data_IF_941104271144
#
_entry.id   IF_941104271144
#
_cell.length_a   1.000
_cell.length_b   1.000
_cell.length_c   1.000
_cell.angle_alpha   90.00
_cell.angle_beta   90.00
_cell.angle_gamma   90.00
#
_symmetry.space_group_name_H-M   'P 1'
#
loop_
_entity.id
_entity.type
_entity.pdbx_description
1 polymer ?
#
# COMPACT_ATOMS: atom_id res chain seq x y z
N UNK A 1 1.33 0.68 -18.39
CA UNK A 1 0.08 0.41 -16.71
C UNK A 1 1.55 0.47 -16.00
N UNK A 2 1.33 0.65 -14.72
CA UNK A 2 2.48 0.57 -13.51
C UNK A 2 1.50 -0.05 -12.22
N UNK A 3 2.69 -1.27 -11.79
CA UNK A 3 2.26 -1.87 -10.55
C UNK A 3 2.35 -1.09 -9.21
N UNK A 4 2.06 -0.28 -8.84
CA UNK A 4 1.41 0.99 -7.42
C UNK A 4 1.67 0.07 -6.36
N UNK A 5 2.52 0.14 -5.26
CA UNK A 5 3.02 -0.65 -3.83
C UNK A 5 2.99 0.15 -3.18
N UNK A 6 1.88 0.04 -2.28
CA UNK A 6 1.95 0.73 -1.05
C UNK A 6 2.30 0.31 0.67
N UNK A 7 3.22 0.36 1.03
CA UNK A 7 3.36 0.09 2.43
C UNK A 7 3.21 1.14 3.56
N UNK A 8 1.88 0.92 4.16
CA UNK A 8 1.70 1.98 4.63
C UNK A 8 1.31 1.96 6.41
N UNK A 9 1.27 2.60 7.37
CA UNK A 9 0.88 2.45 8.98
C UNK A 9 -0.50 0.98 8.63
N UNK A 10 -0.52 0.68 9.54
CA UNK A 10 -1.84 -0.47 10.07
C UNK A 10 -3.43 0.30 9.70
N UNK A 11 -3.20 1.56 10.45
CA UNK A 11 -4.25 1.62 10.19
C UNK A 11 -4.73 2.87 9.58
N UNK A 12 -3.88 3.56 8.50
CA UNK A 12 -3.91 3.69 7.33
C UNK A 12 -4.24 2.97 6.42
N UNK A 13 -4.66 1.48 6.22
CA UNK A 13 -5.05 1.09 4.95
C UNK A 13 -6.33 0.92 4.72
N UNK A 14 -7.22 0.96 5.46
CA UNK A 14 -8.51 0.94 5.31
C UNK A 14 -9.12 2.42 4.76
N UNK A 15 -8.81 3.57 5.21
CA UNK A 15 -8.67 4.85 4.80
C UNK A 15 -8.46 4.60 3.22
N UNK A 16 -6.84 4.50 2.99
CA UNK A 16 -6.41 4.16 2.04
C UNK A 16 -7.33 3.61 0.67
N UNK A 17 -7.42 2.44 1.23
CA UNK A 17 -8.71 1.43 0.11
C UNK A 17 -9.68 2.20 -0.06
N UNK A 18 -10.72 2.53 1.11
CA UNK A 18 -11.64 3.25 0.71
C UNK A 18 -11.75 4.96 0.01
N UNK A 19 -10.26 5.40 -0.07
CA UNK A 19 -10.70 6.42 -1.13
C UNK A 19 -10.02 6.20 -2.44
N UNK A 20 -9.68 4.95 -2.40
CA UNK A 20 -8.91 4.71 -3.89
C UNK A 20 -9.87 3.86 -4.72
N UNK A 21 -11.05 3.42 -3.93
CA UNK A 21 -12.21 2.81 -4.13
C UNK A 21 -13.10 3.62 -4.73
N UNK A 22 -13.27 4.89 -4.13
CA UNK A 22 -13.96 5.79 -4.20
C UNK A 22 -13.75 6.60 -5.47
N UNK A 23 -12.23 6.44 -5.94
CA UNK A 23 -11.82 7.38 -6.96
C UNK A 23 -12.08 6.53 -8.33
N UNK A 24 -12.48 4.89 -8.65
CA UNK A 24 -12.36 4.60 -9.37
C UNK A 24 -11.27 3.24 -9.37
N UNK A 25 -10.73 3.08 -8.37
CA UNK A 25 -9.49 2.00 -8.74
C UNK A 25 -10.41 0.99 -8.12
N UNK A 26 -10.16 0.14 -8.79
CA UNK A 26 -10.51 -1.60 -8.51
C UNK A 26 -9.38 -2.64 -8.38
N UNK A 27 -9.50 -3.66 -8.04
CA UNK A 27 -8.58 -4.95 -7.89
C UNK A 27 -7.82 -3.95 -7.21
N UNK A 28 -7.78 -3.96 -5.76
CA UNK A 28 -7.12 -3.91 -4.75
C UNK A 28 -6.38 -4.76 -4.16
N UNK A 29 -5.14 -4.88 -3.47
CA UNK A 29 -4.92 -6.43 -2.67
C UNK A 29 -4.36 -5.62 -1.48
N UNK A 30 -4.86 -6.22 -0.08
CA UNK A 30 -3.74 -6.14 0.93
C UNK A 30 -3.43 -7.04 1.43
N UNK A 31 -1.72 -6.64 2.39
CA UNK A 31 -1.44 -7.95 2.73
C UNK A 31 -0.82 -7.36 3.94
N UNK A 32 -0.60 -8.04 5.21
CA UNK A 32 -0.26 -7.91 6.46
C UNK A 32 1.18 -8.16 6.05
N UNK A 33 2.09 -6.75 6.85
CA UNK A 33 3.52 -7.41 6.66
C UNK A 33 4.71 -6.61 7.67
N UNK A 34 5.86 -6.97 7.85
CA UNK A 34 6.40 -5.84 9.07
C UNK A 34 7.90 -5.62 8.26
N UNK A 35 7.94 -4.15 9.17
CA UNK A 35 8.69 -3.44 8.40
C UNK A 35 9.55 -3.40 9.29
N UNK A 36 11.22 -3.11 8.40
CA UNK A 36 12.53 -3.11 9.00
C UNK A 36 13.31 -1.89 8.89
N UNK A 37 13.54 -1.38 9.94
CA UNK A 37 13.99 -0.01 9.42
C UNK A 37 15.42 0.80 10.47
N UNK A 38 15.89 1.82 10.26
CA UNK A 38 17.04 2.20 11.07
C UNK A 38 16.14 2.62 12.32
N UNK A 39 15.06 3.16 12.66
CA UNK A 39 14.46 3.34 14.02
C UNK A 39 13.95 2.15 14.92
N UNK A 40 14.52 2.00 16.05
CA UNK A 40 14.28 1.33 16.58
C UNK A 40 13.18 1.74 17.94
N UNK A 41 12.27 0.74 17.84
CA UNK A 41 11.03 0.94 18.34
C UNK A 41 10.80 0.48 19.71
N UNK A 42 10.84 1.16 20.99
CA UNK A 42 11.05 0.37 22.35
C UNK A 42 9.65 0.43 23.05
N UNK A 43 8.92 -0.44 23.19
CA UNK A 43 8.07 -0.95 23.72
C UNK A 43 8.24 -1.29 25.43
N UNK A 44 7.81 0.16 26.41
CA UNK A 44 7.40 -0.51 27.90
C UNK A 44 6.64 -1.19 27.91
N UNK A 45 6.77 -2.24 28.97
CA UNK A 45 5.69 -3.19 29.49
C UNK A 45 5.89 -3.41 30.89
N UNK A 46 4.92 -3.26 32.09
CA UNK A 46 4.84 -3.42 33.21
C UNK A 46 4.62 -4.29 33.61
N UNK A 47 5.12 -5.05 34.52
CA UNK A 47 5.14 -6.46 34.92
C UNK A 47 5.47 -6.40 36.52
N UNK A 48 4.18 -7.13 37.38
CA UNK A 48 4.81 -6.68 38.82
C UNK A 48 5.43 -5.60 39.23
N UNK A 49 4.57 -4.47 39.09
CA UNK A 49 5.19 -2.84 39.28
C UNK A 49 6.71 -2.56 38.58
N UNK A 50 7.35 -3.66 38.35
CA UNK A 50 8.76 -3.23 37.29
C UNK A 50 8.28 -2.87 35.84
N UNK A 51 9.09 -1.54 34.90
CA UNK A 51 8.59 -1.34 34.38
C UNK A 51 10.15 -1.83 33.37
N UNK A 52 9.67 -2.75 31.66
CA UNK A 52 10.73 -3.35 31.10
C UNK A 52 10.81 -2.70 30.04
N UNK A 53 12.01 -2.27 29.39
CA UNK A 53 12.19 -1.81 27.72
C UNK A 53 12.65 -3.11 26.93
N UNK A 54 11.69 -2.59 26.59
CA UNK A 54 12.24 -4.07 25.36
C UNK A 54 12.16 -3.28 23.86
N UNK A 55 13.37 -2.91 22.71
CA UNK A 55 13.05 -3.14 21.36
C UNK A 55 12.74 -4.07 20.78
N UNK A 56 11.83 -3.05 19.92
CA UNK A 56 11.02 -4.29 18.63
C UNK A 56 11.60 -3.50 17.49
N UNK A 57 12.41 -4.58 16.63
CA UNK A 57 13.17 -4.29 15.33
C UNK A 57 11.97 -4.25 13.87
N UNK A 58 11.27 -5.28 14.38
CA UNK A 58 9.78 -5.34 13.22
C UNK A 58 8.82 -4.18 13.58
N UNK A 59 8.44 -3.32 12.67
CA UNK A 59 6.96 -2.59 12.59
C UNK A 59 5.66 -3.55 11.96
N UNK A 60 5.11 -3.47 12.42
CA UNK A 60 3.38 -4.04 11.91
C UNK A 60 3.07 -2.73 10.72
N UNK A 61 2.80 -3.46 9.50
CA UNK A 61 2.59 -2.44 8.10
C UNK A 61 1.57 -3.51 7.46
N UNK A 62 0.82 -2.66 6.47
CA UNK A 62 0.40 -3.02 5.36
C UNK A 62 0.98 -2.63 4.01
N UNK A 63 0.51 -3.70 3.31
CA UNK A 63 1.04 -3.92 2.03
C UNK A 63 -0.45 -3.35 1.11
N UNK A 64 -0.54 -2.42 0.27
CA UNK A 64 -1.65 -2.10 -0.56
C UNK A 64 -1.07 -2.16 -1.96
N UNK A 65 -1.66 -2.85 -2.74
CA UNK A 65 -1.17 -3.51 -3.97
C UNK A 65 -2.02 -2.92 -5.41
N UNK A 66 -1.87 -2.41 -6.42
CA UNK A 66 -2.76 -2.07 -7.30
C UNK A 66 -2.15 -2.02 -8.50
N UNK A 67 -3.37 -1.98 -9.68
CA UNK A 67 -2.60 -1.43 -11.07
C UNK A 67 -3.10 -0.62 -11.86
N UNK A 68 -2.52 0.58 -12.18
CA UNK A 68 -3.04 1.76 -13.00
C UNK A 68 -2.50 2.13 -13.89
N UNK A 69 -3.12 2.84 -14.82
CA UNK A 69 -2.67 3.51 -16.02
C UNK A 69 -1.58 4.54 -15.94
N UNK A 70 -0.48 4.64 -17.12
CA UNK A 70 0.47 5.68 -16.88
C UNK A 70 0.39 6.64 -16.62
N UNK A 71 -0.76 7.47 -17.38
CA UNK A 71 -1.12 8.84 -16.87
C UNK A 71 -1.93 9.22 -15.43
N UNK A 72 -2.37 8.07 -14.35
CA UNK A 72 -2.67 8.20 -13.06
C UNK A 72 -1.81 8.23 -12.02
N UNK A 73 -0.40 8.01 -12.35
CA UNK A 73 0.44 7.45 -11.33
C UNK A 73 0.86 8.20 -10.85
N UNK A 74 0.72 9.89 -11.01
CA UNK A 74 1.28 11.19 -10.02
C UNK A 74 -0.26 11.27 -9.66
N UNK A 75 -1.54 11.35 -10.00
CA UNK A 75 -2.42 11.72 -8.94
C UNK A 75 -3.00 10.33 -7.89
N UNK A 76 -2.41 8.92 -8.25
CA UNK A 76 -2.39 8.00 -7.43
C UNK A 76 -1.58 8.33 -5.91
N UNK A 77 -0.45 8.51 -6.58
CA UNK A 77 0.95 8.97 -5.35
C UNK A 77 0.42 10.19 -4.76
N UNK A 78 -0.42 11.33 -5.01
CA UNK A 78 -0.24 12.21 -4.17
C UNK A 78 -1.85 11.67 -3.47
N UNK A 79 -2.62 11.38 -3.60
CA UNK A 79 -3.88 10.45 -3.11
C UNK A 79 -3.08 9.46 -2.00
N UNK A 80 -2.64 8.55 -2.27
CA UNK A 80 -1.84 7.85 -1.12
C UNK A 80 -1.07 8.63 0.15
N UNK A 81 -0.06 9.72 -0.48
CA UNK A 81 0.49 10.85 0.48
C UNK A 81 -0.69 11.51 1.39
N UNK A 82 -1.51 11.87 0.63
CA UNK A 82 -2.35 12.73 1.66
C UNK A 82 -3.33 11.93 2.71
N UNK A 83 -3.30 10.38 2.61
CA UNK A 83 -4.03 9.49 3.18
C UNK A 83 -3.05 9.16 4.44
N UNK A 84 -1.62 8.88 3.94
CA UNK A 84 -0.82 8.05 4.59
C UNK A 84 0.09 8.93 5.57
N UNK A 85 0.20 9.94 5.17
CA UNK A 85 1.06 11.15 5.65
C UNK A 85 0.83 11.34 7.54
N UNK A 86 2.05 11.48 8.10
CA UNK A 86 1.80 11.82 9.80
C UNK A 86 2.90 12.79 9.90
N UNK A 87 2.81 13.28 11.42
CA UNK A 87 3.34 14.33 12.02
C UNK A 87 4.65 13.73 12.24
N UNK A 88 4.58 11.86 12.33
CA UNK A 88 5.67 11.84 13.39
C UNK A 88 6.81 10.73 12.18
N UNK A 89 7.11 10.99 11.31
CA UNK A 89 7.97 10.42 9.86
C UNK A 89 7.12 9.10 10.35
N UNK A 90 8.07 7.44 9.43
CA UNK A 90 8.60 6.70 8.99
C UNK A 90 6.75 6.16 8.67
N UNK A 91 6.21 7.27 8.04
CA UNK A 91 5.02 6.41 7.27
C UNK A 91 4.72 5.40 6.38
N UNK A 92 6.24 5.33 6.02
CA UNK A 92 5.90 4.18 4.78
C UNK A 92 6.43 4.31 3.34
N UNK A 93 6.38 3.73 2.25
CA UNK A 93 7.08 4.01 1.10
C UNK A 93 6.35 3.58 -0.43
N UNK A 94 6.11 4.78 -1.36
CA UNK A 94 5.00 3.86 -2.22
C UNK A 94 6.27 3.52 -3.75
N UNK A 95 5.87 2.41 -3.95
CA UNK A 95 6.83 1.85 -5.16
C UNK A 95 6.06 1.81 -6.14
N UNK A 96 6.76 2.36 -7.45
CA UNK A 96 6.13 2.06 -8.93
C UNK A 96 7.17 1.35 -9.49
N UNK A 97 6.52 0.69 -10.33
CA UNK A 97 7.41 -0.43 -11.22
C UNK A 97 6.20 -0.83 -12.66
N UNK A 98 7.22 -0.85 -13.50
CA UNK A 98 6.54 -0.91 -15.18
C UNK A 98 5.94 -2.69 -14.91
N UNK A 99 4.78 -2.82 -15.71
CA UNK A 99 4.35 -3.60 -15.63
C UNK A 99 4.17 -3.84 -16.99
N UNK A 100 4.35 -5.29 -17.35
CA UNK A 100 4.12 -5.72 -18.97
C UNK A 100 2.61 -6.32 -19.12
N UNK A 101 2.06 -7.07 -18.38
CA UNK A 101 1.17 -7.41 -18.89
C UNK A 101 -0.07 -8.08 -17.72
N UNK A 102 -1.11 -8.18 -17.99
CA UNK A 102 -1.92 -8.51 -16.62
C UNK A 102 -2.82 -9.51 -17.59
N UNK A 103 -3.13 -10.60 -16.90
CA UNK A 103 -4.27 -11.52 -17.09
C UNK A 103 -5.28 -11.88 -16.62
N UNK A 104 -6.82 -11.55 -16.73
CA UNK A 104 -8.18 -12.05 -16.07
C UNK A 104 -7.79 -13.87 -16.00
N UNK A 105 -7.95 -14.10 -14.51
CA UNK A 105 -8.05 -15.56 -14.42
C UNK A 105 -9.25 -16.18 -15.02
N UNK A 106 -10.15 -15.45 -14.61
CA UNK A 106 -11.80 -15.93 -14.98
C UNK A 106 -11.52 -16.17 -16.71
N UNK A 107 -11.38 -14.99 -17.24
CA UNK A 107 -11.64 -15.06 -18.94
C UNK A 107 -10.56 -15.27 -19.88
N UNK A 108 -9.02 -15.17 -19.17
CA UNK A 108 -8.22 -15.23 -19.94
C UNK A 108 -7.67 -14.18 -20.91
N UNK A 109 -8.16 -12.86 -20.43
CA UNK A 109 -8.02 -12.20 -21.31
C UNK A 109 -6.88 -11.45 -20.90
N UNK A 110 -6.02 -10.73 -21.91
CA UNK A 110 -5.19 -10.18 -21.26
C UNK A 110 -4.97 -8.53 -21.51
N UNK A 111 -4.73 -7.68 -20.90
CA UNK A 111 -3.96 -6.20 -20.64
C UNK A 111 -2.85 -6.00 -20.45
N UNK A 112 -2.17 -5.22 -21.75
CA UNK A 112 -1.21 -5.40 -22.27
C UNK A 112 -0.45 -3.89 -21.46
N UNK A 113 0.79 -3.50 -21.59
CA UNK A 113 1.35 -2.29 -20.99
C UNK A 113 0.81 -1.30 -20.73
N UNK A 114 0.41 -1.09 -22.35
CA UNK A 114 -0.50 0.22 -22.35
C UNK A 114 -1.66 0.37 -22.25
N UNK A 115 -2.24 -0.30 -21.05
CA UNK A 115 -3.84 -0.79 -21.12
C UNK A 115 -4.59 0.39 -20.23
N UNK A 116 -5.72 0.99 -20.81
CA UNK A 116 -6.49 1.85 -21.00
C UNK A 116 -6.90 1.94 -19.08
N UNK A 117 -7.32 2.86 -18.45
CA UNK A 117 -8.35 3.10 -17.53
C UNK A 117 -9.10 1.96 -17.02
N UNK A 118 -10.22 1.97 -18.58
CA UNK A 118 -11.56 1.42 -18.65
C UNK A 118 -10.80 0.11 -18.39
N UNK A 119 -10.27 -0.57 -19.03
CA UNK A 119 -9.92 -2.44 -18.93
C UNK A 119 -9.07 -2.37 -17.90
N UNK A 120 -8.33 -1.60 -17.10
CA UNK A 120 -7.60 -1.71 -15.55
C UNK A 120 -8.71 -1.42 -14.50
N UNK A 121 -10.01 -1.01 -14.69
CA UNK A 121 -11.14 -1.32 -14.07
C UNK A 121 -11.84 -3.07 -13.71
N UNK A 122 -11.45 -3.54 -14.88
CA UNK A 122 -12.39 -4.85 -14.53
C UNK A 122 -11.90 -5.41 -13.08
N UNK A 123 -13.17 -6.00 -12.47
CA UNK A 123 -13.14 -7.05 -11.04
C UNK A 123 -11.65 -7.91 -10.81
N UNK A 124 -11.34 -7.91 -10.32
CA UNK A 124 -10.21 -9.44 -9.65
C UNK A 124 -10.78 -10.78 -9.96
#
# INVERSE_FOLDING_TARGET
MKLVKAIVRPEKALPLKDILSGSGYHGITSTDCHGYGESKNIIKQVYRGKVYEQRVDAVKRVEVEFVVPDNKVDNVIRTIRNVAVTNHGADGRIYVSAMNDSVHIHSGEIHLGDASEKELQDEL
#
